data_IF_724535783361
#
_entry.id   IF_724535783361
#
_cell.length_a   1.000
_cell.length_b   1.000
_cell.length_c   1.000
_cell.angle_alpha   90.00
_cell.angle_beta   90.00
_cell.angle_gamma   90.00
#
_symmetry.space_group_name_H-M   'P 1'
#
loop_
_entity.id
_entity.type
_entity.pdbx_description
1 polymer ?
#
# COMPACT_ATOMS: atom_id res chain seq x y z
N UNK A 1 5.93 4.53 24.04
CA UNK A 1 6.94 5.81 23.65
C UNK A 1 6.48 6.81 23.52
N UNK A 2 6.13 8.05 24.11
CA UNK A 2 5.83 9.13 23.59
C UNK A 2 6.69 9.58 22.39
N UNK A 3 6.14 9.93 21.30
CA UNK A 3 6.48 10.37 20.44
C UNK A 3 7.07 12.16 20.54
N UNK A 4 7.87 12.43 20.33
CA UNK A 4 8.07 13.88 20.70
C UNK A 4 7.45 14.67 19.67
N UNK A 5 6.64 15.52 20.31
CA UNK A 5 5.90 16.52 20.34
C UNK A 5 6.89 17.68 19.73
N UNK A 6 7.97 17.96 20.09
CA UNK A 6 9.38 18.62 19.69
C UNK A 6 9.54 18.46 18.30
N UNK A 7 9.58 17.53 17.89
CA UNK A 7 10.32 16.77 15.70
C UNK A 7 9.54 17.64 14.83
N UNK A 8 7.62 17.16 15.38
CA UNK A 8 6.74 17.92 14.80
C UNK A 8 6.60 19.56 14.33
N UNK A 9 6.84 20.06 15.85
CA UNK A 9 7.03 21.47 15.48
C UNK A 9 8.09 22.06 15.32
N UNK A 10 8.99 21.71 15.41
CA UNK A 10 10.29 21.80 14.58
C UNK A 10 10.36 22.05 12.99
N UNK A 11 9.24 21.07 12.45
CA UNK A 11 9.01 20.80 10.57
C UNK A 11 8.06 21.90 10.50
N UNK A 12 7.22 21.89 11.59
CA UNK A 12 6.00 23.30 11.65
C UNK A 12 6.78 24.75 11.60
N UNK A 13 7.58 24.57 12.00
CA UNK A 13 8.44 25.99 12.60
C UNK A 13 9.28 26.72 11.02
N UNK A 14 9.45 25.79 10.18
CA UNK A 14 9.97 26.45 8.95
C UNK A 14 9.36 27.07 7.57
N UNK A 15 7.36 27.13 8.20
CA UNK A 15 6.71 27.29 7.14
C UNK A 15 6.13 28.74 7.57
N UNK A 16 6.02 29.52 8.19
CA UNK A 16 5.50 30.58 8.62
C UNK A 16 6.39 31.64 8.57
N UNK A 17 6.69 32.09 7.54
CA UNK A 17 7.80 33.43 7.43
C UNK A 17 7.18 34.14 5.65
N UNK A 18 6.07 34.69 5.62
CA UNK A 18 5.84 35.84 4.40
C UNK A 18 4.57 35.38 3.84
N UNK A 19 3.72 35.31 3.87
CA UNK A 19 2.74 35.94 2.97
C UNK A 19 1.46 36.95 3.45
N UNK A 20 1.94 38.08 3.06
CA UNK A 20 0.82 39.37 3.36
C UNK A 20 1.07 40.02 2.36
N UNK A 21 -0.38 40.11 1.44
CA UNK A 21 -0.85 41.12 0.45
C UNK A 21 -1.11 40.29 -0.48
N UNK A 22 -2.96 40.65 -1.08
CA UNK A 22 -3.65 41.34 -1.98
C UNK A 22 -4.81 40.44 -2.15
N UNK A 23 -5.94 41.02 -1.98
CA UNK A 23 -7.16 40.99 -2.46
C UNK A 23 -7.47 41.81 -3.45
N UNK A 24 -8.49 40.91 -4.21
CA UNK A 24 -9.25 41.83 -5.19
C UNK A 24 -8.95 41.19 -7.00
N UNK A 25 -9.47 40.55 -7.67
CA UNK A 25 -10.04 40.69 -8.75
C UNK A 25 -11.30 39.30 -9.01
N UNK A 26 -12.34 40.41 -8.67
CA UNK A 26 -13.57 38.96 -8.88
C UNK A 26 -13.48 39.04 -10.73
N UNK A 27 -13.83 37.71 -11.21
CA UNK A 27 -14.14 37.61 -12.38
C UNK A 27 -15.11 36.68 -12.35
N UNK A 28 -16.15 37.01 -12.69
CA UNK A 28 -17.19 35.97 -12.85
C UNK A 28 -17.24 35.02 -14.07
N UNK A 29 -16.63 33.71 -13.61
CA UNK A 29 -16.56 33.13 -14.81
C UNK A 29 -17.92 32.02 -14.61
N UNK A 30 -18.53 32.26 -15.45
CA UNK A 30 -20.40 31.82 -15.89
C UNK A 30 -19.33 30.16 -16.13
N UNK A 31 -20.01 29.37 -14.76
CA UNK A 31 -19.46 27.97 -14.74
C UNK A 31 -20.42 27.60 -15.69
N UNK A 32 -19.91 26.63 -16.81
CA UNK A 32 -20.89 25.70 -17.34
C UNK A 32 -20.93 24.08 -16.40
N UNK A 33 -22.07 24.03 -16.40
CA UNK A 33 -22.79 23.36 -16.08
C UNK A 33 -22.21 21.95 -16.78
N UNK A 34 -21.07 21.30 -17.30
CA UNK A 34 -21.31 20.63 -18.43
C UNK A 34 -21.43 19.36 -16.91
N UNK A 35 -22.21 18.61 -16.88
CA UNK A 35 -22.70 16.94 -15.67
C UNK A 35 -21.41 16.03 -15.95
N UNK A 36 -20.39 16.58 -14.84
CA UNK A 36 -18.88 15.80 -15.51
C UNK A 36 -19.86 14.12 -15.01
N UNK A 37 -19.25 13.42 -15.96
CA UNK A 37 -19.71 12.15 -15.91
C UNK A 37 -19.31 11.49 -14.40
N UNK A 38 -20.35 10.50 -13.62
CA UNK A 38 -19.75 10.18 -12.45
C UNK A 38 -18.33 9.61 -12.36
N UNK A 39 -17.44 9.45 -11.31
CA UNK A 39 -16.24 9.00 -10.95
C UNK A 39 -16.61 7.40 -11.22
N UNK A 40 -16.31 6.58 -11.92
CA UNK A 40 -16.05 5.37 -11.97
C UNK A 40 -15.75 4.72 -11.00
N UNK A 41 -15.08 5.28 -9.77
CA UNK A 41 -15.28 3.70 -8.35
C UNK A 41 -16.75 4.37 -7.86
N UNK A 42 -17.59 5.20 -8.40
CA UNK A 42 -18.73 5.12 -7.55
C UNK A 42 -20.18 4.81 -8.22
N UNK A 43 -19.74 3.88 -9.39
CA UNK A 43 -20.63 3.87 -9.59
C UNK A 43 -20.83 1.78 -10.36
N UNK A 44 -21.54 1.44 -11.00
CA UNK A 44 -21.59 0.01 -11.47
C UNK A 44 -20.75 -1.13 -10.00
N UNK A 45 -20.11 -2.01 -10.53
CA UNK A 45 -19.55 -2.96 -9.93
C UNK A 45 -18.75 -1.94 -8.53
N UNK A 46 -18.16 -0.77 -9.13
CA UNK A 46 -17.24 0.04 -7.86
C UNK A 46 -18.05 0.96 -6.96
N UNK A 47 -19.57 0.51 -6.84
CA UNK A 47 -20.38 1.23 -6.35
C UNK A 47 -20.03 0.70 -4.63
N UNK A 48 -19.68 1.88 -3.49
CA UNK A 48 -19.51 1.94 -2.52
C UNK A 48 -20.50 0.61 -1.41
N UNK A 49 -19.95 -0.14 -0.75
CA UNK A 49 -20.68 -0.87 0.15
C UNK A 49 -21.11 0.32 1.38
N UNK A 50 -22.34 0.43 1.82
CA UNK A 50 -23.09 1.58 2.48
C UNK A 50 -23.12 1.50 4.07
N UNK A 51 -22.74 0.02 4.17
CA UNK A 51 -22.58 -0.47 5.33
C UNK A 51 -21.88 -1.93 5.82
N UNK A 52 -21.08 -2.40 7.23
CA UNK A 52 -21.22 -3.33 7.17
C UNK A 52 -21.85 -4.43 7.20
N UNK A 53 -21.61 -5.89 6.83
CA UNK A 53 -23.00 -6.90 6.64
C UNK A 53 -22.38 -8.33 7.19
N UNK A 54 -23.40 -8.81 7.65
CA UNK A 54 -22.88 -10.49 8.21
C UNK A 54 -24.33 -11.21 7.69
N UNK A 55 -24.15 -12.33 7.45
CA UNK A 55 -24.89 -13.43 6.57
C UNK A 55 -24.14 -14.23 6.54
N UNK A 56 -25.76 -15.55 7.29
CA UNK A 56 -25.61 -16.95 7.38
C UNK A 56 -26.67 -17.38 5.97
N UNK A 57 -26.68 -18.76 6.25
CA UNK A 57 -27.40 -19.60 5.22
C UNK A 57 -27.53 -19.33 3.50
N UNK A 58 -26.31 -18.43 3.45
CA UNK A 58 -26.02 -18.22 1.99
C UNK A 58 -26.50 -19.49 0.70
N UNK A 59 -27.21 -19.01 -0.07
CA UNK A 59 -27.62 -19.78 -1.13
C UNK A 59 -26.32 -19.93 -2.24
N UNK A 60 -26.23 -20.65 -2.45
CA UNK A 60 -25.58 -21.43 -3.46
C UNK A 60 -26.23 -22.09 -4.32
N UNK A 61 -25.55 -21.30 -5.87
CA UNK A 61 -26.28 -22.01 -7.28
C UNK A 61 -25.24 -23.22 -7.71
N UNK A 62 -25.52 -24.19 -7.55
CA UNK A 62 -24.25 -25.04 -8.05
C UNK A 62 -23.68 -26.28 -7.03
N UNK A 63 -22.55 -26.29 -7.04
CA UNK A 63 -21.72 -27.13 -5.93
C UNK A 63 -20.65 -26.46 -5.23
N UNK A 64 -20.48 -26.54 -4.35
CA UNK A 64 -19.17 -26.17 -3.74
C UNK A 64 -18.06 -27.46 -3.82
N UNK A 65 -17.59 -27.40 -4.13
CA UNK A 65 -16.38 -28.59 -3.52
C UNK A 65 -16.02 -29.18 -2.69
N UNK A 66 -15.99 -29.94 -1.30
CA UNK A 66 -15.65 -30.29 -0.26
C UNK A 66 -14.59 -30.21 0.07
N UNK A 67 -13.65 -30.00 -0.65
CA UNK A 67 -12.28 -30.31 -0.16
C UNK A 67 -11.77 -28.41 0.01
N UNK A 68 -12.42 -27.62 -0.38
CA UNK A 68 -12.89 -26.10 -0.25
C UNK A 68 -12.87 -25.69 1.11
N UNK A 69 -11.89 -25.97 2.18
CA UNK A 69 -12.14 -25.93 3.18
C UNK A 69 -11.15 -24.70 4.08
N UNK A 70 -11.85 -23.29 4.34
CA UNK A 70 -10.82 -22.30 5.02
C UNK A 70 -11.96 -21.30 4.76
N UNK A 71 -11.14 -19.77 4.70
CA UNK A 71 -11.53 -18.48 4.09
C UNK A 71 -11.29 -17.61 3.16
N UNK A 72 -11.94 -17.41 2.32
CA UNK A 72 -11.82 -16.73 1.36
C UNK A 72 -12.22 -15.41 1.80
N UNK A 73 -10.92 -14.50 1.54
CA UNK A 73 -10.85 -12.59 1.65
C UNK A 73 -10.49 -12.21 0.61
N UNK A 74 -10.92 -11.18 0.82
CA UNK A 74 -10.40 -10.06 -0.26
C UNK A 74 -10.06 -8.67 0.72
N UNK A 75 -9.46 -7.85 0.56
CA UNK A 75 -9.30 -6.29 0.86
C UNK A 75 -9.49 -5.26 -0.42
N UNK A 76 -10.19 -4.21 -0.03
CA UNK A 76 -10.37 -3.06 -1.24
C UNK A 76 -10.35 -2.02 -0.43
N UNK A 77 -10.24 -0.65 -1.20
CA UNK A 77 -11.03 0.79 -1.00
C UNK A 77 -12.01 0.30 -1.16
N UNK A 78 -13.24 0.81 0.07
CA UNK A 78 -14.40 1.08 -0.10
C UNK A 78 -14.75 2.81 0.37
N UNK A 79 -15.42 3.69 -0.44
CA UNK A 79 -15.64 5.23 -0.53
C UNK A 79 -16.63 5.36 0.78
N UNK A 80 -16.84 5.59 2.07
CA UNK A 80 -17.56 5.82 3.11
C UNK A 80 -18.46 7.21 2.49
N UNK A 81 -19.76 7.30 2.01
CA UNK A 81 -20.55 8.34 2.37
C UNK A 81 -20.06 8.69 0.88
N UNK A 82 -19.42 8.47 -0.15
CA UNK A 82 -18.81 9.87 -1.15
C UNK A 82 -17.79 10.49 -0.73
N UNK A 83 -16.64 10.04 0.13
CA UNK A 83 -16.25 11.28 1.11
C UNK A 83 -14.54 11.43 0.22
N UNK A 84 -14.42 10.49 -0.51
CA UNK A 84 -12.74 10.26 -1.17
C UNK A 84 -13.05 10.91 -2.99
N UNK A 85 -11.89 11.86 -2.63
CA UNK A 85 -11.60 12.14 -4.26
C UNK A 85 -10.69 11.33 -4.53
N UNK A 86 -10.52 10.38 -4.96
CA UNK A 86 -9.00 9.32 -5.28
C UNK A 86 -9.84 7.53 -4.90
N UNK A 87 -9.52 7.01 -6.60
CA UNK A 87 -10.40 5.40 -6.31
C UNK A 87 -9.57 4.87 -5.02
N UNK A 88 -8.47 4.75 -4.92
CA UNK A 88 -7.14 4.81 -3.98
C UNK A 88 -7.28 4.93 -2.65
N UNK A 89 -8.10 6.28 -2.30
CA UNK A 89 -8.11 6.56 -0.84
C UNK A 89 -8.86 6.23 0.25
N UNK A 90 -10.04 5.13 -0.44
CA UNK A 90 -11.41 4.30 0.09
C UNK A 90 -10.64 3.75 1.91
N UNK A 91 -11.18 3.69 2.51
CA UNK A 91 -11.08 2.95 3.78
C UNK A 91 -11.54 1.31 3.46
N UNK A 92 -10.25 0.63 3.84
CA UNK A 92 -10.01 -0.91 3.46
C UNK A 92 -11.01 -1.62 4.49
N UNK A 93 -11.61 -2.15 3.65
CA UNK A 93 -12.99 -2.77 3.28
C UNK A 93 -12.96 -4.62 3.39
N UNK A 94 -12.94 -5.04 4.22
CA UNK A 94 -13.00 -6.92 4.27
C UNK A 94 -14.27 -7.70 3.79
N UNK A 95 -13.96 -8.50 3.12
CA UNK A 95 -14.81 -9.19 2.35
C UNK A 95 -14.56 -10.80 2.50
N UNK A 96 -15.25 -11.55 3.46
CA UNK A 96 -14.99 -12.64 3.65
C UNK A 96 -16.22 -13.81 3.71
N UNK A 97 -15.59 -15.10 2.78
CA UNK A 97 -16.95 -15.58 3.06
C UNK A 97 -16.00 -17.53 3.67
N UNK A 98 -16.50 -17.92 4.67
CA UNK A 98 -16.18 -19.18 5.37
C UNK A 98 -16.43 -19.96 4.20
N UNK A 99 -16.05 -21.30 4.06
CA UNK A 99 -16.60 -22.83 2.72
C UNK A 99 -15.56 -23.93 4.05
N UNK A 100 -16.76 -24.52 4.26
CA UNK A 100 -16.49 -25.75 4.91
C UNK A 100 -17.39 -26.94 4.35
N UNK A 101 -16.56 -27.90 4.03
CA UNK A 101 -17.68 -29.30 4.02
C UNK A 101 -18.76 -28.85 2.41
N UNK A 102 -18.27 -28.19 2.02
CA UNK A 102 -18.96 -27.85 0.68
C UNK A 102 -20.41 -26.76 0.72
N UNK A 103 -19.93 -25.92 2.11
CA UNK A 103 -20.74 -25.43 2.36
C UNK A 103 -20.13 -23.68 2.27
N UNK A 104 -21.07 -22.63 2.03
CA UNK A 104 -20.75 -21.55 2.66
C UNK A 104 -21.54 -21.02 4.32
N UNK A 105 -20.45 -21.12 4.92
CA UNK A 105 -21.25 -21.05 6.19
C UNK A 105 -21.31 -19.20 6.91
N UNK A 106 -20.92 -18.55 6.36
CA UNK A 106 -20.98 -17.32 6.33
C UNK A 106 -20.10 -16.09 5.83
N UNK A 107 -20.64 -15.45 4.82
CA UNK A 107 -20.35 -14.16 4.63
C UNK A 107 -20.27 -12.75 5.54
N UNK A 108 -18.78 -12.15 5.39
CA UNK A 108 -18.81 -10.97 6.30
C UNK A 108 -18.03 -9.80 5.35
N UNK A 109 -18.66 -8.27 5.84
CA UNK A 109 -18.03 -7.41 4.74
C UNK A 109 -17.92 -6.72 6.23
N UNK A 110 -16.49 -6.28 6.29
CA UNK A 110 -16.30 -5.37 7.82
C UNK A 110 -15.20 -4.56 7.28
N UNK A 111 -15.12 -2.71 8.11
CA UNK A 111 -14.01 -2.05 7.38
C UNK A 111 -12.82 -2.37 8.65
N UNK A 112 -11.76 -2.32 8.26
CA UNK A 112 -10.35 -2.64 9.14
C UNK A 112 -10.59 -1.30 10.09
N UNK A 113 -10.63 -1.47 11.39
CA UNK A 113 -10.96 -0.31 12.10
C UNK A 113 -9.19 0.27 12.18
N UNK A 114 -8.63 1.02 11.51
CA UNK A 114 -7.81 2.14 11.59
C UNK A 114 -7.94 3.25 11.87
N UNK A 115 -6.97 4.43 12.89
CA UNK A 115 -7.41 5.32 13.56
C UNK A 115 -7.92 6.04 12.67
N UNK A 116 -7.90 6.29 11.42
CA UNK A 116 -7.86 7.04 10.41
C UNK A 116 -9.81 6.59 9.94
N UNK A 117 -10.24 5.65 10.07
CA UNK A 117 -11.21 5.44 9.78
C UNK A 117 -11.93 6.38 10.09
N UNK A 118 -12.73 6.75 8.32
CA UNK A 118 -13.65 8.02 7.97
C UNK A 118 -13.43 8.82 8.08
N UNK A 119 -12.42 9.19 8.05
CA UNK A 119 -11.78 10.69 8.28
C UNK A 119 -11.09 10.68 7.05
N UNK A 120 -10.63 11.86 6.26
CA UNK A 120 -9.93 12.08 5.13
C UNK A 120 -8.48 11.84 5.10
N UNK A 121 -8.09 11.02 4.18
CA UNK A 121 -6.82 10.36 3.83
C UNK A 121 -5.78 11.66 3.58
N UNK A 122 -4.36 11.05 4.46
CA UNK A 122 -3.27 12.16 4.01
C UNK A 122 -1.92 11.30 3.92
N UNK A 123 -2.08 10.52 2.58
CA UNK A 123 -0.90 9.70 2.64
C UNK A 123 0.52 9.90 3.21
N UNK A 124 0.71 11.18 3.29
CA UNK A 124 2.20 11.74 4.20
C UNK A 124 2.12 11.34 5.31
N UNK A 125 1.13 11.40 6.09
CA UNK A 125 0.60 10.70 7.15
C UNK A 125 1.43 8.84 7.70
N UNK A 126 1.15 8.49 6.43
CA UNK A 126 2.02 6.85 6.79
C UNK A 126 3.28 6.95 7.10
N UNK A 127 4.01 7.73 6.59
CA UNK A 127 5.47 7.53 6.78
C UNK A 127 5.71 8.14 8.31
N UNK A 128 5.45 9.16 8.71
CA UNK A 128 5.35 9.71 9.87
C UNK A 128 4.85 9.14 11.10
N UNK A 129 3.48 8.46 10.58
CA UNK A 129 2.74 7.77 11.58
C UNK A 129 2.18 6.60 11.11
N UNK A 130 2.93 5.36 10.93
CA UNK A 130 2.69 4.33 10.07
C UNK A 130 1.22 3.59 10.73
N UNK A 131 0.69 3.42 12.11
CA UNK A 131 -0.45 3.33 12.77
C UNK A 131 -1.28 4.03 11.43
N UNK A 132 -1.52 5.03 11.16
CA UNK A 132 -2.25 6.45 10.66
C UNK A 132 -2.51 5.81 8.62
N UNK A 133 -2.94 4.39 8.51
CA UNK A 133 -3.17 4.47 7.23
C UNK A 133 -4.47 3.58 6.45
N UNK A 134 -4.52 3.44 5.83
CA UNK A 134 -6.18 3.09 5.04
C UNK A 134 -6.47 1.73 5.07
N UNK A 135 -5.18 0.46 4.98
CA UNK A 135 -5.44 -0.35 5.06
C UNK A 135 -6.08 -1.54 4.01
N UNK A 136 -5.88 -1.01 3.38
CA UNK A 136 -6.96 -0.82 1.97
C UNK A 136 -6.39 -1.81 0.62
N UNK A 137 -5.22 -2.13 0.24
CA UNK A 137 -4.89 -3.02 -0.53
C UNK A 137 -4.79 -4.18 -0.60
N UNK A 138 -4.63 -5.14 0.38
CA UNK A 138 -3.81 -6.59 0.42
C UNK A 138 -4.43 -7.50 1.51
N UNK A 139 -4.28 -8.24 1.27
CA UNK A 139 -4.19 -9.42 3.15
C UNK A 139 -3.13 -10.27 2.79
N UNK A 140 -2.40 -10.72 3.85
CA UNK A 140 -1.32 -12.11 3.62
C UNK A 140 -1.46 -12.71 5.08
N UNK A 141 -1.46 -14.01 4.64
CA UNK A 141 -1.22 -14.84 5.83
C UNK A 141 0.36 -15.49 6.09
N UNK A 142 0.94 -14.83 7.25
CA UNK A 142 2.15 -15.37 7.70
C UNK A 142 2.18 -15.17 9.15
N UNK A 143 3.49 -15.86 9.75
CA UNK A 143 3.35 -16.06 10.93
C UNK A 143 2.52 -16.32 11.81
N UNK A 144 1.48 -17.63 11.29
CA UNK A 144 0.08 -17.49 11.69
C UNK A 144 -0.82 -16.63 12.34
N UNK A 145 -0.75 -15.68 11.52
CA UNK A 145 -1.73 -14.30 11.38
C UNK A 145 -2.03 -13.60 10.16
N UNK A 146 -3.76 -13.20 10.07
CA UNK A 146 -3.63 -12.77 8.79
C UNK A 146 -3.69 -11.16 8.75
N UNK A 147 -2.78 -10.58 7.80
CA UNK A 147 -2.27 -9.28 7.77
C UNK A 147 -3.37 -8.50 7.25
N UNK A 148 -3.72 -7.13 7.14
CA UNK A 148 -4.37 -6.14 6.08
C UNK A 148 -3.28 -5.16 6.26
N UNK A 149 -2.89 -5.32 4.95
CA UNK A 149 -1.80 -4.00 4.04
C UNK A 149 -2.26 -2.90 3.80
N UNK A 150 -1.75 -2.24 4.06
CA UNK A 150 -2.12 -0.75 2.87
C UNK A 150 -1.00 -0.15 2.71
N UNK A 151 -0.53 0.67 1.92
CA UNK A 151 0.83 1.06 0.78
C UNK A 151 1.53 1.48 2.07
N UNK A 152 1.30 2.39 2.60
CA UNK A 152 2.56 3.50 3.35
C UNK A 152 2.26 3.75 4.87
N UNK A 153 1.89 2.40 5.29
CA UNK A 153 1.80 2.32 7.07
C UNK A 153 2.03 0.42 7.41
N UNK A 154 1.64 0.62 8.63
CA UNK A 154 1.91 -0.61 9.23
C UNK A 154 0.63 -1.80 8.93
N UNK A 155 0.80 -2.70 9.09
CA UNK A 155 -0.68 -3.72 8.91
C UNK A 155 -1.20 -4.09 10.18
N UNK A 156 -2.35 -4.30 10.07
CA UNK A 156 -3.51 -4.37 10.88
C UNK A 156 -3.58 -6.04 10.84
N UNK A 157 -3.45 -6.79 12.27
CA UNK A 157 -3.88 -8.18 12.41
C UNK A 157 -5.42 -8.29 12.39
N UNK A 158 -5.87 -9.20 11.95
CA UNK A 158 -7.34 -9.35 11.20
C UNK A 158 -7.37 -10.67 12.01
N UNK A 159 -8.91 -10.77 12.94
CA UNK A 159 -9.43 -11.58 13.14
C UNK A 159 -9.92 -13.25 12.49
N UNK A 160 -9.64 -13.97 12.20
CA UNK A 160 -9.85 -14.56 10.77
C UNK A 160 -11.16 -15.71 10.74
N UNK A 161 -11.80 -15.39 11.95
CA UNK A 161 -13.28 -16.28 12.65
C UNK A 161 -14.35 -14.64 12.26
N UNK A 162 -13.69 -13.62 12.42
CA UNK A 162 -15.23 -13.07 12.16
C UNK A 162 -14.47 -11.74 11.27
N UNK A 163 -13.46 -11.35 10.91
CA UNK A 163 -13.15 -10.39 10.19
C UNK A 163 -12.51 -9.02 11.05
N UNK A 164 -13.31 -9.34 12.77
CA UNK A 164 -12.92 -8.13 13.02
C UNK A 164 -10.77 -7.58 13.78
N UNK A 165 -10.74 -6.35 13.42
CA UNK A 165 -9.25 -5.70 13.76
C UNK A 165 -9.17 -5.91 14.89
N UNK A 166 -8.40 -6.97 15.25
CA UNK A 166 -7.59 -7.22 16.71
C UNK A 166 -6.54 -6.03 17.25
N UNK A 167 -5.65 -5.28 16.44
CA UNK A 167 -4.66 -4.73 16.46
C UNK A 167 -3.49 -4.28 15.25
N UNK A 168 -3.02 -2.85 15.35
CA UNK A 168 -1.99 -2.52 14.81
C UNK A 168 -0.62 -3.95 14.85
N UNK A 169 0.32 -4.30 13.68
CA UNK A 169 1.12 -4.84 14.21
C UNK A 169 2.13 -4.25 13.16
N UNK A 170 3.17 -4.04 14.50
CA UNK A 170 4.48 -3.17 14.42
C UNK A 170 5.90 -4.55 14.15
N UNK A 171 5.55 -6.03 14.29
CA UNK A 171 6.77 -6.97 14.78
C UNK A 171 7.27 -6.58 15.92
N UNK A 172 6.25 -6.27 16.95
CA UNK A 172 6.79 -6.07 18.49
C UNK A 172 7.85 -5.10 18.37
N UNK A 173 7.28 -3.97 18.09
CA UNK A 173 8.03 -2.98 18.26
C UNK A 173 9.54 -2.51 17.20
N UNK A 174 9.37 -4.05 16.06
CA UNK A 174 10.89 -3.73 15.32
C UNK A 174 11.08 -2.90 14.31
N UNK A 175 9.58 -3.07 13.58
CA UNK A 175 9.23 -2.28 12.32
C UNK A 175 9.72 -0.68 12.65
N UNK A 176 10.18 -0.41 11.94
CA UNK A 176 10.13 1.41 12.21
C UNK A 176 9.79 2.17 11.14
N UNK A 177 9.33 1.44 9.73
CA UNK A 177 9.26 2.24 8.77
C UNK A 177 7.51 1.77 7.74
N UNK A 178 6.78 1.98 6.95
CA UNK A 178 5.57 1.75 6.47
C UNK A 178 6.48 0.09 6.27
N UNK A 179 5.51 -0.88 5.66
CA UNK A 179 5.65 -1.39 5.43
C UNK A 179 4.23 -1.60 3.51
N UNK A 180 5.05 -2.35 2.57
CA UNK A 180 4.71 -2.52 1.32
C UNK A 180 3.64 -3.30 1.06
N UNK A 181 2.17 -3.11 0.52
CA UNK A 181 1.07 -3.72 0.39
C UNK A 181 1.42 -4.84 -0.47
N UNK A 182 2.76 -5.18 -0.92
CA UNK A 182 2.65 -6.65 -2.00
C UNK A 182 4.01 -7.09 -1.17
N UNK A 183 4.19 -8.06 -0.19
CA UNK A 183 5.33 -8.46 0.19
C UNK A 183 5.04 -10.11 -0.23
N UNK A 184 6.01 -10.20 -0.73
CA UNK A 184 6.38 -11.76 -1.08
C UNK A 184 6.99 -13.06 0.24
N UNK A 185 5.98 -14.12 -0.02
CA UNK A 185 6.64 -14.69 0.71
C UNK A 185 8.05 -16.12 0.01
N UNK A 186 8.79 -16.72 0.06
CA UNK A 186 9.40 -17.67 -0.19
C UNK A 186 8.83 -18.91 0.13
N UNK A 187 8.54 -19.90 -0.73
CA UNK A 187 7.71 -21.22 -0.50
C UNK A 187 8.47 -22.10 0.12
N UNK A 188 9.96 -22.26 0.02
CA UNK A 188 10.53 -22.80 0.00
C UNK A 188 11.47 -22.73 1.33
N UNK A 189 11.04 -21.50 2.48
CA UNK A 189 11.90 -21.07 3.54
C UNK A 189 10.41 -20.83 4.44
N UNK A 190 9.14 -19.99 3.70
CA UNK A 190 8.67 -19.42 4.69
C UNK A 190 8.97 -18.14 4.91
N UNK A 191 10.00 -17.58 4.58
CA UNK A 191 10.48 -16.43 4.71
C UNK A 191 9.50 -15.16 3.90
N UNK A 192 8.98 -14.42 4.97
CA UNK A 192 8.24 -12.80 3.97
C UNK A 192 9.73 -12.19 3.87
N UNK A 193 9.35 -12.01 2.39
CA UNK A 193 10.60 -10.27 1.93
C UNK A 193 9.78 -9.24 2.54
N UNK A 194 9.29 -8.04 2.03
CA UNK A 194 9.05 -6.93 2.18
C UNK A 194 9.96 -5.75 2.17
N UNK A 195 9.44 -4.46 1.97
CA UNK A 195 10.37 -3.33 2.11
C UNK A 195 8.79 -1.77 2.63
N UNK A 196 10.01 -1.57 3.19
CA UNK A 196 9.50 0.49 2.96
C UNK A 196 9.61 1.39 2.27
N UNK A 197 9.19 2.63 1.79
CA UNK A 197 9.79 3.46 1.37
C UNK A 197 9.39 4.70 2.08
N UNK A 198 9.83 5.67 1.90
CA UNK A 198 9.62 6.80 2.90
C UNK A 198 10.00 8.50 1.44
N UNK A 199 9.53 9.43 1.83
CA UNK A 199 9.50 10.97 1.67
C UNK A 199 11.52 11.44 1.99
N UNK A 200 11.77 10.46 3.54
CA UNK A 200 12.69 10.83 4.12
C UNK A 200 13.66 9.95 4.13
N UNK A 201 14.78 10.50 4.01
CA UNK A 201 16.04 9.16 4.05
C UNK A 201 15.85 8.20 5.34
N UNK A 202 15.84 7.11 5.62
CA UNK A 202 16.02 6.50 4.02
C UNK A 202 15.22 5.91 3.52
N UNK A 203 15.19 6.15 2.01
CA UNK A 203 14.01 6.85 1.30
C UNK A 203 13.57 4.92 0.95
N UNK A 204 14.16 3.83 0.98
CA UNK A 204 14.20 2.47 1.08
C UNK A 204 14.87 1.66 1.72
N UNK A 205 13.94 0.98 2.56
CA UNK A 205 14.60 -0.15 3.40
C UNK A 205 14.12 -1.55 3.30
N UNK A 206 14.75 -2.73 3.06
CA UNK A 206 14.09 -4.07 2.67
C UNK A 206 14.31 -4.76 4.20
N UNK A 207 13.03 -5.42 4.06
CA UNK A 207 13.04 -6.11 5.44
C UNK A 207 12.78 -7.83 5.08
N UNK A 208 13.04 -8.63 6.14
CA UNK A 208 13.11 -10.19 6.41
C UNK A 208 12.31 -10.37 7.35
N UNK A 209 11.11 -10.90 7.47
CA UNK A 209 10.71 -11.74 8.74
C UNK A 209 10.58 -13.45 8.50
N UNK A 210 10.98 -13.89 9.55
CA UNK A 210 10.78 -15.37 9.19
C UNK A 210 10.10 -16.07 9.55
N UNK A 211 9.65 -17.35 9.30
CA UNK A 211 8.57 -18.00 8.84
C UNK A 211 7.56 -17.96 10.21
N UNK A 212 7.87 -17.86 11.52
CA UNK A 212 7.30 -17.52 12.86
C UNK A 212 6.63 -16.10 12.36
N UNK A 213 6.94 -15.18 11.68
CA UNK A 213 6.60 -13.75 11.60
C UNK A 213 7.44 -12.79 12.95
N UNK A 214 8.45 -13.18 13.12
CA UNK A 214 9.97 -12.77 13.46
C UNK A 214 10.70 -11.85 12.47
N UNK A 215 10.77 -10.24 12.75
CA UNK A 215 11.46 -9.35 11.90
C UNK A 215 12.80 -9.82 12.13
N UNK A 216 13.20 -9.99 11.19
CA UNK A 216 15.17 -10.83 11.47
C UNK A 216 16.30 -9.47 10.17
N UNK A 217 15.39 -8.80 9.63
CA UNK A 217 16.30 -8.10 9.03
C UNK A 217 15.74 -7.27 8.71
N UNK A 218 16.82 -5.37 8.78
CA UNK A 218 16.02 -4.56 8.40
C UNK A 218 17.47 -3.76 7.69
N UNK A 219 17.11 -3.83 6.40
CA UNK A 219 18.27 -3.30 5.54
C UNK A 219 17.78 -2.20 4.62
N UNK A 220 18.73 -0.67 5.14
CA UNK A 220 18.69 0.87 4.14
C UNK A 220 19.41 0.44 2.85
N UNK A 221 18.63 0.97 2.32
CA UNK A 221 18.90 0.79 0.62
C UNK A 221 19.10 2.28 -0.03
N UNK A 222 20.47 2.39 -0.66
CA UNK A 222 20.36 4.17 -1.44
C UNK A 222 19.76 3.95 -2.58
N UNK A 223 18.54 4.93 -2.36
CA UNK A 223 18.04 5.39 -3.92
C UNK A 223 18.17 7.05 -4.07
N UNK A 224 18.00 7.04 -5.70
CA UNK A 224 18.45 8.45 -6.01
C UNK A 224 17.42 9.68 -5.20
N UNK A 225 16.09 9.69 -4.76
CA UNK A 225 15.34 9.76 -4.41
C UNK A 225 14.03 9.40 -3.74
N UNK A 226 13.10 10.18 -3.03
CA UNK A 226 11.74 9.73 -2.67
C UNK A 226 10.92 9.52 -3.78
N UNK A 227 11.26 8.15 -4.87
CA UNK A 227 10.12 7.27 -5.35
C UNK A 227 9.18 6.89 -4.98
N UNK A 228 7.86 6.89 -5.92
CA UNK A 228 7.03 6.10 -4.93
C UNK A 228 7.45 4.82 -5.46
N UNK A 229 7.44 3.42 -4.98
CA UNK A 229 7.81 2.38 -5.01
C UNK A 229 6.44 1.55 -4.53
N UNK A 230 5.72 0.78 -5.81
CA UNK A 230 4.46 0.35 -5.09
C UNK A 230 4.96 -1.41 -4.66
N UNK A 231 5.02 -1.82 -6.01
CA UNK A 231 5.53 -3.49 -5.72
C UNK A 231 6.80 -3.74 -5.64
N UNK A 232 7.26 -5.11 -6.36
CA UNK A 232 9.09 -5.51 -5.81
C UNK A 232 8.73 -6.79 -6.59
N UNK A 233 9.75 -7.54 -7.36
CA UNK A 233 9.69 -8.76 -7.63
C UNK A 233 10.96 -9.69 -6.69
N UNK A 234 10.55 -10.78 -6.84
CA UNK A 234 11.41 -11.72 -6.03
C UNK A 234 11.94 -13.16 -7.17
N UNK A 235 12.87 -13.53 -7.08
CA UNK A 235 13.18 -14.81 -7.79
C UNK A 235 13.84 -15.72 -6.99
N UNK A 236 14.28 -16.89 -7.15
CA UNK A 236 14.67 -17.67 -6.18
C UNK A 236 15.95 -17.41 -5.37
N UNK A 237 16.85 -16.39 -5.68
CA UNK A 237 17.75 -15.88 -4.89
C UNK A 237 17.95 -14.27 -4.49
N UNK A 238 16.88 -13.66 -5.51
CA UNK A 238 17.18 -12.27 -5.87
C UNK A 238 15.68 -11.40 -5.65
N UNK A 239 15.97 -10.10 -4.62
CA UNK A 239 14.86 -9.50 -5.06
C UNK A 239 15.56 -8.55 -5.87
N UNK A 240 13.60 -8.00 -6.49
CA UNK A 240 14.15 -6.71 -7.38
C UNK A 240 13.31 -5.11 -7.23
N UNK A 241 14.12 -3.93 -6.96
CA UNK A 241 13.38 -3.09 -6.35
C UNK A 241 13.52 -2.30 -7.75
N UNK A 242 12.05 -1.42 -7.89
CA UNK A 242 12.01 -0.55 -9.17
C UNK A 242 11.97 0.97 -8.73
N UNK A 243 12.66 1.51 -9.07
CA UNK A 243 12.92 3.41 -8.69
C UNK A 243 12.45 3.53 -10.10
N UNK A 244 11.16 4.11 -9.76
CA UNK A 244 10.33 4.63 -11.14
C UNK A 244 10.03 6.27 -11.45
N UNK A 245 9.88 6.58 -12.66
CA UNK A 245 9.77 8.25 -12.03
C UNK A 245 8.51 9.08 -11.59
N UNK A 246 8.10 8.35 -10.87
CA UNK A 246 6.92 8.84 -10.05
C UNK A 246 7.25 9.51 -8.67
N UNK A 247 7.68 10.67 -8.34
CA UNK A 247 8.68 10.94 -7.76
C UNK A 247 7.44 11.87 -6.09
N UNK A 248 7.90 12.25 -4.91
CA UNK A 248 7.49 12.89 -4.17
C UNK A 248 7.84 14.30 -5.11
N UNK A 249 6.28 15.19 -4.42
CA UNK A 249 5.90 16.60 -4.54
C UNK A 249 5.84 17.46 -3.84
N UNK A 250 7.17 18.36 -3.05
CA UNK A 250 6.71 18.97 -1.81
C UNK A 250 5.48 20.25 -2.09
N UNK A 251 5.86 20.71 -3.58
CA UNK A 251 4.58 21.85 -3.27
C UNK A 251 3.49 21.63 -3.47
N UNK A 252 2.89 19.69 -4.09
CA UNK A 252 1.62 19.13 -3.61
C UNK A 252 1.32 18.54 -2.45
N UNK A 253 2.22 18.25 -1.64
CA UNK A 253 2.24 17.91 -0.10
C UNK A 253 2.27 19.52 0.66
N UNK A 254 2.54 20.65 0.56
CA UNK A 254 2.21 21.97 1.05
C UNK A 254 0.87 22.16 1.04
N UNK A 255 0.03 21.68 -0.25
CA UNK A 255 -1.18 22.44 -0.52
C UNK A 255 -1.94 21.04 -0.22
N UNK A 256 -1.82 20.08 0.77
CA UNK A 256 -2.24 18.53 1.28
C UNK A 256 -2.81 18.43 0.01
N UNK A 257 -2.35 18.50 -0.80
CA UNK A 257 -2.93 17.13 -1.79
C UNK A 257 -3.07 15.89 -1.42
N UNK A 258 -3.66 15.02 -1.22
CA UNK A 258 -3.76 13.46 -0.53
C UNK A 258 -3.08 12.54 -1.22
N UNK A 259 -2.47 13.07 -2.63
CA UNK A 259 -1.41 12.52 -3.15
C UNK A 259 -0.55 12.97 -3.90
N UNK A 260 0.71 13.37 -3.01
CA UNK A 260 1.52 14.68 -3.31
C UNK A 260 2.70 13.54 -4.14
N UNK A 261 2.52 12.93 -5.29
CA UNK A 261 3.18 12.45 -6.37
C UNK A 261 3.07 12.91 -7.90
N UNK A 262 4.14 13.00 -8.57
CA UNK A 262 3.77 13.24 -9.65
C UNK A 262 4.61 12.83 -10.78
N UNK A 263 4.56 12.78 -12.18
CA UNK A 263 5.07 11.70 -13.22
C UNK A 263 6.27 12.68 -13.70
N UNK A 264 7.80 12.36 -12.98
CA UNK A 264 8.54 13.00 -13.48
C UNK A 264 9.62 12.19 -14.87
N UNK A 265 10.08 12.70 -15.74
CA UNK A 265 10.54 11.81 -17.64
C UNK A 265 11.43 12.05 -17.20
N UNK A 266 12.28 12.87 -16.44
CA UNK A 266 13.47 13.19 -16.25
C UNK A 266 14.19 12.79 -15.13
N UNK A 267 13.21 12.03 -14.40
CA UNK A 267 13.97 11.28 -13.12
C UNK A 267 14.58 9.76 -13.73
N UNK A 268 15.33 9.49 -12.24
CA UNK A 268 16.08 8.32 -12.78
C UNK A 268 14.61 6.85 -13.09
N UNK A 269 14.68 6.03 -13.68
CA UNK A 269 14.65 4.73 -13.67
C UNK A 269 15.37 3.57 -13.78
N UNK A 270 15.31 2.78 -13.33
CA UNK A 270 15.85 2.07 -13.04
C UNK A 270 15.57 0.62 -12.19
N UNK A 271 15.67 -0.31 -12.41
CA UNK A 271 15.69 -1.69 -11.55
C UNK A 271 17.35 -2.22 -10.58
N UNK A 272 16.93 -1.94 -9.48
CA UNK A 272 17.92 -2.81 -8.58
C UNK A 272 18.13 -3.99 -7.81
N UNK A 273 18.95 -4.87 -8.39
CA UNK A 273 19.25 -6.43 -8.13
C UNK A 273 19.74 -6.35 -6.87
N UNK A 274 19.28 -7.26 -5.43
CA UNK A 274 19.79 -7.74 -4.59
C UNK A 274 19.78 -8.97 -4.27
N UNK A 275 20.53 -9.41 -3.93
CA UNK A 275 20.82 -10.88 -3.20
C UNK A 275 20.48 -11.35 -2.25
N UNK A 276 19.14 -11.92 -2.01
CA UNK A 276 18.35 -12.15 -0.81
C UNK A 276 19.14 -11.83 0.67
N UNK A 277 19.78 -12.68 0.80
CA UNK A 277 21.28 -12.49 1.83
C UNK A 277 22.50 -12.09 1.79
N UNK A 278 22.13 -10.67 0.94
CA UNK A 278 22.97 -9.45 0.83
C UNK A 278 22.93 -8.73 1.70
N UNK A 279 24.14 -7.86 1.42
CA UNK A 279 24.30 -6.19 2.19
C UNK A 279 23.90 -5.13 0.88
N UNK A 280 23.67 -3.95 1.60
CA UNK A 280 23.42 -2.92 0.92
C UNK A 280 24.59 -2.41 -0.60
N UNK A 281 25.40 -2.97 -0.09
CA UNK A 281 26.62 -2.94 -0.98
C UNK A 281 26.33 -4.18 -2.49
N UNK A 282 26.47 -4.64 -1.87
CA UNK A 282 25.88 -5.95 -3.44
C UNK A 282 24.75 -5.55 -4.32
N UNK A 283 24.15 -4.46 -3.97
CA UNK A 283 23.09 -3.96 -4.69
C UNK A 283 23.68 -3.51 -6.15
N UNK A 284 22.81 -3.99 -7.17
CA UNK A 284 23.25 -3.86 -8.65
C UNK A 284 22.14 -3.06 -9.16
N UNK A 285 22.15 -2.09 -9.49
CA UNK A 285 21.43 -0.85 -10.35
C UNK A 285 21.53 -0.98 -12.05
N UNK A 286 20.43 -1.43 -12.68
CA UNK A 286 19.86 -1.43 -13.75
C UNK A 286 19.22 -0.51 -14.84
N UNK A 287 19.86 1.05 -15.08
CA UNK A 287 18.93 1.53 -15.89
C UNK A 287 17.65 0.79 -16.95
N UNK A 288 16.94 1.10 -16.98
CA UNK A 288 15.93 0.93 -17.81
C UNK A 288 14.83 2.05 -18.68
N UNK A 289 14.07 1.75 -19.67
CA UNK A 289 13.52 2.69 -20.14
C UNK A 289 12.81 3.67 -19.76
N UNK A 290 12.23 5.06 -19.70
CA UNK A 290 11.18 5.57 -18.72
C UNK A 290 10.15 5.05 -19.10
N UNK A 291 9.25 4.66 -18.29
CA UNK A 291 8.05 3.83 -17.48
C UNK A 291 7.64 3.30 -16.40
N UNK A 292 6.50 3.42 -15.77
CA UNK A 292 6.18 2.96 -14.98
C UNK A 292 5.43 1.19 -14.90
N UNK A 293 5.28 0.92 -13.92
CA UNK A 293 5.33 -0.64 -13.58
C UNK A 293 4.38 -0.79 -12.00
N UNK A 294 3.17 -0.82 -12.01
CA UNK A 294 2.33 -0.82 -10.42
C UNK A 294 3.04 -2.68 -10.55
N UNK A 295 1.96 -3.64 -10.93
CA UNK A 295 2.77 -4.89 -10.38
C UNK A 295 4.03 -5.64 -11.55
N UNK A 296 4.65 -6.55 -10.97
CA UNK A 296 5.50 -7.05 -11.27
C UNK A 296 4.28 -8.66 -11.41
N UNK A 297 4.37 -9.20 -12.85
CA UNK A 297 4.25 -10.74 -13.27
C UNK A 297 4.38 -12.03 -12.91
N UNK A 298 5.63 -11.96 -12.91
CA UNK A 298 6.84 -12.87 -12.80
C UNK A 298 8.47 -12.34 -12.60
N UNK A 299 9.50 -13.09 -11.71
CA UNK A 299 10.70 -12.79 -11.96
C UNK A 299 11.48 -14.34 -11.64
N UNK A 300 12.25 -14.45 -12.86
CA UNK A 300 12.80 -15.82 -12.69
C UNK A 300 14.37 -15.76 -12.91
N UNK A 301 15.30 -16.47 -12.63
CA UNK A 301 16.74 -16.65 -13.10
C UNK A 301 16.77 -17.48 -14.30
N UNK A 302 17.46 -17.01 -15.21
CA UNK A 302 17.69 -17.62 -16.56
C UNK A 302 19.58 -17.22 -17.08
N UNK A 303 20.27 -17.94 -16.38
CA UNK A 303 21.94 -17.93 -16.68
C UNK A 303 22.48 -16.78 -16.00
N UNK A 304 23.08 -16.27 -16.11
CA UNK A 304 23.77 -14.71 -15.39
C UNK A 304 22.79 -13.68 -15.42
N UNK A 305 21.60 -14.13 -15.88
CA UNK A 305 20.22 -12.89 -16.19
C UNK A 305 18.80 -13.01 -15.21
N UNK A 306 18.51 -12.00 -14.28
CA UNK A 306 17.42 -11.73 -14.05
C UNK A 306 16.14 -10.98 -14.98
N UNK A 307 15.28 -12.24 -14.84
CA UNK A 307 14.14 -11.55 -16.23
C UNK A 307 13.39 -11.11 -15.34
N UNK A 308 12.31 -9.91 -15.30
CA UNK A 308 10.99 -9.76 -15.18
C UNK A 308 9.87 -9.55 -15.74
N UNK A 309 8.99 -10.27 -15.88
CA UNK A 309 7.55 -9.63 -16.56
C UNK A 309 6.81 -8.83 -15.61
N UNK A 310 6.21 -7.62 -16.83
CA UNK A 310 5.32 -6.81 -15.52
C UNK A 310 4.83 -6.26 -16.97
N UNK A 311 3.76 -5.70 -16.51
CA UNK A 311 2.40 -4.59 -17.81
C UNK A 311 3.52 -3.15 -17.09
N UNK A 312 3.96 -2.72 -18.68
CA UNK A 312 4.57 -1.24 -18.58
C UNK A 312 3.66 -0.56 -19.07
N UNK A 313 3.51 0.82 -18.53
CA UNK A 313 2.93 2.23 -19.02
C UNK A 313 4.15 3.38 -19.19
N UNK A 314 3.90 3.33 -20.49
CA UNK A 314 5.06 4.91 -21.14
C UNK A 314 4.61 5.73 -20.49
N UNK A 315 3.66 6.15 -19.39
CA UNK A 315 3.33 7.45 -18.50
C UNK A 315 2.26 6.99 -17.51
N UNK A 316 1.89 8.00 -16.71
CA UNK A 316 1.22 7.94 -15.57
C UNK A 316 0.85 9.15 -14.97
N UNK A 317 -0.43 9.23 -15.15
CA UNK A 317 -1.31 10.46 -15.52
C UNK A 317 -1.24 11.48 -15.80
#
# INVERSE_FOLDING_TARGET
>A
MSYDRRRFLQLAGFGLGAATVSSMLGSCATRSTTKESPEFWKVGNFLPVDRETAATNLRVEGAIPPELNGLYVRNGPNDWQGSTEHFFLGDGMLHGVRLEQGRAQWYRARYVQTPILYKNPFMLLGPLMPEHNMSNVSLIQHGGRLLSLGEAGWPFEIDPDDLSTRQVFDFGGKLNTAMTAHPKIDPHTGMMHFFGYNVFRPYLTYHQADATGELVKSLPLETDGPAMMHDFAMTEHHVIFMELPVVFSMSKALTLDPFPFVWDADAVCRMGVLPKDGVAADMQWFDIPTCFIFHTMNAYEAGDSVIVDAARYDALW
#
